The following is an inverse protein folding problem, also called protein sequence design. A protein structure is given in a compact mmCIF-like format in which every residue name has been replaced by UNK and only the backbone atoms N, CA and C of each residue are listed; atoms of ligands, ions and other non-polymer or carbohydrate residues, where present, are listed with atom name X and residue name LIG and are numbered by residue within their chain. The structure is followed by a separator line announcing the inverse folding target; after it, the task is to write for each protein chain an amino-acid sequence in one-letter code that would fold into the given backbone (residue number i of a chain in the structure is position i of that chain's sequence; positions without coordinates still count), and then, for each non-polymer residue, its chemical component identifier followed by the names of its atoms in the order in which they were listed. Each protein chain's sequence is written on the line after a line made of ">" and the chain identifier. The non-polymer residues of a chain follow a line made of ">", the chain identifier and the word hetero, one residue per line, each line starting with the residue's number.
data_IF_986794289933
#
_entry.id   IF_986794289933
#
_cell.length_a   1.000
_cell.length_b   1.000
_cell.length_c   1.000
_cell.angle_alpha   90.00
_cell.angle_beta   90.00
_cell.angle_gamma   90.00
#
_symmetry.space_group_name_H-M   'P 1'
#
loop_
_entity.id
_entity.type
_entity.pdbx_description
1 polymer ?
#
# COMPACT_ATOMS: atom_id res chain seq x y z
N UNK A 1 -18.00 15.07 -11.36
CA UNK A 1 -18.02 14.16 -10.08
C UNK A 1 -18.54 15.28 -9.09
N UNK A 2 -19.83 14.19 -8.08
CA UNK A 2 -20.49 14.71 -7.19
C UNK A 2 -19.22 14.82 -6.13
N UNK A 3 -19.76 15.61 -4.92
CA UNK A 3 -19.08 15.47 -3.47
C UNK A 3 -19.93 15.12 -2.97
N UNK A 4 -19.34 14.44 -1.70
CA UNK A 4 -19.87 14.24 -0.35
C UNK A 4 -19.35 14.35 0.42
N UNK A 5 -20.21 14.85 1.51
CA UNK A 5 -19.68 14.83 3.06
C UNK A 5 -18.79 14.18 3.61
N UNK A 6 -17.78 13.86 4.19
CA UNK A 6 -17.66 13.07 5.01
C UNK A 6 -17.23 13.23 6.36
N UNK A 7 -18.37 12.96 6.98
CA UNK A 7 -18.32 13.46 8.31
C UNK A 7 -17.72 12.12 9.31
N UNK A 8 -16.59 12.63 9.86
CA UNK A 8 -15.72 12.45 10.46
C UNK A 8 -15.26 12.58 12.21
N UNK A 9 -14.59 12.00 12.79
CA UNK A 9 -14.79 12.61 14.51
C UNK A 9 -13.17 12.16 14.59
N UNK A 10 -12.54 13.96 14.76
CA UNK A 10 -11.01 14.07 14.59
C UNK A 10 -10.51 14.79 16.50
N UNK A 11 -9.43 14.36 16.71
CA UNK A 11 -8.68 15.29 18.11
C UNK A 11 -9.41 16.54 17.97
N UNK A 12 -9.57 17.74 18.75
CA UNK A 12 -9.48 18.87 18.32
C UNK A 12 -7.65 19.24 18.24
N UNK A 13 -6.88 18.84 18.73
CA UNK A 13 -5.49 19.21 18.40
C UNK A 13 -4.94 18.70 17.37
N UNK A 14 -5.21 18.21 16.64
CA UNK A 14 -5.10 17.21 15.03
C UNK A 14 -5.79 18.91 14.58
N UNK A 15 -7.31 18.80 14.80
CA UNK A 15 -8.24 19.77 13.86
C UNK A 15 -7.61 21.52 13.62
N UNK A 16 -6.86 21.83 14.98
CA UNK A 16 -6.14 23.01 14.97
C UNK A 16 -4.80 23.04 14.34
N UNK A 17 -3.98 21.71 14.19
CA UNK A 17 -2.71 21.41 13.22
C UNK A 17 -3.17 21.78 11.69
N UNK A 18 -4.24 20.91 11.70
CA UNK A 18 -4.32 20.85 9.92
C UNK A 18 -5.00 22.40 9.84
N UNK A 19 -6.00 23.24 10.40
CA UNK A 19 -6.35 24.75 10.18
C UNK A 19 -5.07 25.83 9.92
N UNK A 20 -4.06 24.89 11.08
CA UNK A 20 -2.67 25.98 10.71
C UNK A 20 -1.90 25.62 9.22
N UNK A 21 -1.93 24.18 8.87
CA UNK A 21 -1.31 24.09 7.83
C UNK A 21 -1.88 24.64 6.46
N UNK A 22 -3.27 24.69 6.66
CA UNK A 22 -4.06 25.05 6.01
C UNK A 22 -3.98 26.40 5.25
N UNK A 23 -4.06 27.26 6.37
CA UNK A 23 -4.26 28.47 6.19
C UNK A 23 -2.46 29.24 5.82
N UNK A 24 -1.72 28.09 6.34
CA UNK A 24 -0.33 28.90 5.67
C UNK A 24 0.25 28.11 4.28
N UNK A 25 -0.55 27.30 3.43
CA UNK A 25 -0.34 27.02 2.62
C UNK A 25 -1.31 27.23 1.74
N UNK A 26 -2.24 28.52 1.89
CA UNK A 26 -3.51 28.89 1.40
C UNK A 26 -3.92 27.63 0.69
N UNK A 27 -4.52 26.48 0.99
CA UNK A 27 -5.19 25.29 1.00
C UNK A 27 -6.68 25.14 1.90
N UNK A 28 -7.63 24.24 1.21
CA UNK A 28 -8.58 24.11 1.83
C UNK A 28 -8.76 22.56 2.52
N UNK A 29 -9.03 22.56 3.81
CA UNK A 29 -9.14 21.27 4.40
C UNK A 29 -9.75 20.50 3.82
N UNK A 30 -10.74 20.20 2.68
CA UNK A 30 -11.52 19.29 1.79
C UNK A 30 -10.06 18.89 0.98
N UNK A 31 -9.44 19.91 0.10
CA UNK A 31 -8.82 19.41 -0.96
C UNK A 31 -7.14 18.41 -0.11
N UNK A 32 -6.90 19.52 1.11
CA UNK A 32 -5.50 18.01 2.07
C UNK A 32 -6.47 16.64 2.36
N UNK A 33 -7.60 16.97 2.92
CA UNK A 33 -7.84 15.27 3.38
C UNK A 33 -8.34 14.67 1.99
N UNK A 34 -9.01 14.98 0.89
CA UNK A 34 -9.00 14.32 -0.34
C UNK A 34 -7.61 14.05 -1.14
N UNK A 35 -6.47 14.92 -1.18
CA UNK A 35 -5.28 14.32 -1.46
C UNK A 35 -4.52 13.15 -0.61
N UNK A 36 -4.67 13.48 0.43
CA UNK A 36 -4.26 12.54 1.68
C UNK A 36 -4.59 10.89 1.58
N UNK A 37 -5.84 11.51 1.25
CA UNK A 37 -6.60 9.98 1.56
C UNK A 37 -6.50 9.41 -0.10
N UNK A 38 -6.15 9.84 -1.09
CA UNK A 38 -5.98 8.78 -2.39
C UNK A 38 -4.83 8.29 -2.00
N UNK A 39 -3.30 9.33 -1.65
CA UNK A 39 -1.88 9.14 -1.29
C UNK A 39 -2.04 7.55 -0.62
N UNK A 40 -2.61 7.78 0.78
CA UNK A 40 -3.23 6.30 2.04
C UNK A 40 -3.75 5.43 0.93
N UNK A 41 -4.82 5.59 0.00
CA UNK A 41 -5.65 4.50 -0.32
C UNK A 41 -4.69 3.93 -1.43
N UNK A 42 -3.97 4.38 -2.49
CA UNK A 42 -2.51 4.15 -3.33
C UNK A 42 -1.87 3.45 -2.43
N UNK A 43 -1.00 3.59 -1.51
CA UNK A 43 0.16 2.85 -0.54
C UNK A 43 -0.69 1.37 0.00
N UNK A 44 -1.84 1.63 0.45
CA UNK A 44 -2.64 0.16 1.04
C UNK A 44 -2.59 -1.10 0.03
N UNK A 45 -3.25 -0.41 -1.43
CA UNK A 45 -3.39 -1.39 -2.59
C UNK A 45 -2.12 -1.40 -2.97
N UNK A 46 -0.78 -0.73 -3.26
CA UNK A 46 0.61 -0.99 -2.96
C UNK A 46 0.81 -2.32 -1.95
N UNK A 47 0.65 -2.21 -0.88
CA UNK A 47 0.94 -3.52 0.17
C UNK A 47 -0.02 -4.36 -0.66
N UNK A 48 -0.99 -4.59 -0.37
CA UNK A 48 -2.14 -5.58 -0.50
C UNK A 48 -1.38 -6.13 -1.62
N UNK A 49 -1.27 -5.32 -3.18
CA UNK A 49 -0.63 -6.33 -4.35
C UNK A 49 0.57 -6.90 -4.04
N UNK A 50 1.55 -6.53 -3.23
CA UNK A 50 3.14 -7.04 -3.01
C UNK A 50 2.74 -8.31 -2.19
N UNK A 51 2.04 -8.33 -0.89
CA UNK A 51 1.51 -9.57 -0.17
C UNK A 51 0.84 -10.37 -1.49
N UNK A 52 -0.25 -9.83 -2.07
CA UNK A 52 -1.01 -11.09 -3.29
C UNK A 52 0.32 -11.71 -4.01
N UNK A 53 1.41 -10.94 -4.99
CA UNK A 53 2.50 -11.55 -5.35
C UNK A 53 3.22 -12.54 -5.02
N UNK A 54 3.64 -12.16 -3.48
CA UNK A 54 4.18 -13.17 -2.63
C UNK A 54 3.46 -14.27 -2.43
N UNK A 55 1.91 -14.50 -2.46
CA UNK A 55 1.11 -15.74 -1.80
C UNK A 55 1.18 -16.58 -3.28
N UNK A 56 0.67 -15.42 -4.67
CA UNK A 56 0.78 -16.10 -5.47
C UNK A 56 2.52 -16.94 -5.64
N UNK A 57 3.62 -16.77 -5.83
CA UNK A 57 4.30 -16.97 -5.74
C UNK A 57 5.03 -18.43 -4.78
N UNK A 58 4.32 -18.43 -3.46
CA UNK A 58 4.13 -19.47 -2.75
C UNK A 58 3.23 -20.60 -2.66
N UNK A 59 1.97 -20.25 -4.19
CA UNK A 59 1.04 -21.15 -5.00
C UNK A 59 1.51 -21.60 -5.96
N UNK A 60 2.45 -21.24 -6.30
CA UNK A 60 3.04 -21.87 -7.83
C UNK A 60 3.81 -23.04 -7.63
N UNK A 61 3.35 -24.38 -8.13
CA UNK A 61 3.91 -25.48 -7.81
C UNK A 61 5.35 -25.49 -9.22
N UNK A 62 6.28 -25.10 -8.46
CA UNK A 62 7.76 -24.97 -9.18
C UNK A 62 8.74 -23.92 -8.93
N UNK A 63 9.03 -23.86 -7.87
CA UNK A 63 10.85 -24.42 -7.21
C UNK A 63 11.26 -25.51 -7.36
N UNK A 64 11.56 -25.89 -8.38
CA UNK A 64 12.10 -27.36 -7.98
C UNK A 64 13.12 -27.39 -6.47
N UNK A 65 12.60 -28.05 -5.32
CA UNK A 65 13.20 -27.90 -4.05
C UNK A 65 14.48 -27.79 -4.22
N UNK A 66 15.66 -27.50 -3.78
CA UNK A 66 16.95 -27.52 -3.50
C UNK A 66 17.54 -28.43 -3.92
N UNK A 67 16.57 -29.98 -3.30
CA UNK A 67 16.94 -31.45 -3.63
C UNK A 67 17.07 -31.83 -4.93
N UNK A 68 15.35 -31.36 -5.91
CA UNK A 68 15.18 -31.31 -6.91
C UNK A 68 16.53 -30.88 -7.84
N UNK A 69 16.92 -29.65 -7.82
CA UNK A 69 17.89 -28.96 -8.70
C UNK A 69 19.10 -30.02 -8.15
N UNK A 70 19.78 -29.81 -6.82
CA UNK A 70 20.76 -31.03 -6.36
C UNK A 70 21.03 -32.43 -7.37
N UNK A 71 19.60 -32.94 -7.87
CA UNK A 71 19.19 -34.47 -8.27
C UNK A 71 19.87 -34.22 -9.49
N UNK A 72 19.41 -33.27 -10.45
CA UNK A 72 19.54 -32.87 -11.35
C UNK A 72 21.27 -32.75 -11.87
N UNK A 73 21.84 -31.71 -10.79
CA UNK A 73 23.48 -31.22 -11.14
C UNK A 73 24.07 -32.49 -10.93
N UNK A 74 24.08 -33.23 -9.94
CA UNK A 74 24.69 -34.38 -9.51
C UNK A 74 24.41 -35.83 -10.88
N UNK A 75 23.48 -35.48 -11.74
CA UNK A 75 23.24 -36.70 -13.03
C UNK A 75 23.88 -35.79 -14.13
N UNK A 76 24.74 -34.23 -14.22
CA UNK A 76 25.59 -34.00 -15.22
C UNK A 76 27.17 -34.28 -15.23
N UNK A 77 27.35 -34.73 -14.57
CA UNK A 77 28.62 -35.20 -13.73
C UNK A 77 29.02 -36.69 -14.09
N UNK A 78 28.53 -37.49 -15.14
CA UNK A 78 28.36 -38.67 -15.22
C UNK A 78 28.61 -38.71 -16.44
#
# INVERSE_FOLDING_TARGET
>A
MGKTALATQISTSLKNRVDKLCEKRGLTISRLVEDALKEKIDEFNEEEALVQMALKRLSEPGEHSFAEYKKAVGRLKT
#
